data_IF_199967082862
#
_entry.id   IF_199967082862
#
_cell.length_a   1.000
_cell.length_b   1.000
_cell.length_c   1.000
_cell.angle_alpha   90.00
_cell.angle_beta   90.00
_cell.angle_gamma   90.00
#
_symmetry.space_group_name_H-M   'P 1'
#
loop_
_entity.id
_entity.type
_entity.pdbx_description
1 polymer ?
#
# COMPACT_ATOMS: atom_id res chain seq x y z
N UNK A 1 -7.26 -43.52 45.77
CA UNK A 1 -8.52 -44.27 44.92
C UNK A 1 -9.53 -43.58 44.68
N UNK A 2 -9.94 -43.00 43.83
CA UNK A 2 -9.63 -43.77 41.98
C UNK A 2 -10.30 -42.39 41.42
N UNK A 3 -9.43 -42.25 40.38
CA UNK A 3 -9.53 -41.34 38.92
C UNK A 3 -10.68 -41.78 37.91
N UNK A 4 -11.56 -40.47 37.82
CA UNK A 4 -12.48 -41.00 36.52
C UNK A 4 -11.99 -39.65 35.83
N UNK A 5 -11.62 -39.25 35.10
CA UNK A 5 -11.59 -38.39 33.61
C UNK A 5 -13.15 -38.26 33.10
N UNK A 6 -13.82 -37.25 32.84
CA UNK A 6 -14.69 -37.64 31.40
C UNK A 6 -14.71 -36.34 30.72
N UNK A 7 -13.80 -36.70 29.43
CA UNK A 7 -14.26 -35.52 28.53
C UNK A 7 -15.87 -34.80 28.06
N UNK A 8 -16.36 -33.89 27.62
CA UNK A 8 -16.94 -33.06 27.34
C UNK A 8 -17.16 -32.73 25.81
N UNK A 9 -16.44 -33.13 25.01
CA UNK A 9 -15.82 -32.04 23.28
C UNK A 9 -16.98 -31.06 22.78
N UNK A 10 -16.77 -29.93 22.76
CA UNK A 10 -16.61 -29.22 21.31
C UNK A 10 -18.24 -29.14 21.07
N UNK A 11 -18.56 -28.56 20.48
CA UNK A 11 -19.22 -27.67 19.31
C UNK A 11 -19.10 -25.98 19.40
N UNK A 12 -18.13 -25.38 19.13
CA UNK A 12 -18.30 -23.87 18.74
C UNK A 12 -18.69 -23.95 16.98
N UNK A 13 -19.90 -23.72 16.38
CA UNK A 13 -19.74 -23.67 14.80
C UNK A 13 -19.90 -22.51 14.39
N UNK A 14 -17.94 -22.73 14.25
CA UNK A 14 -17.53 -21.37 13.60
C UNK A 14 -18.42 -21.11 12.34
N UNK A 15 -18.81 -20.41 11.65
CA UNK A 15 -19.68 -19.76 10.60
C UNK A 15 -17.80 -19.18 9.61
N UNK A 16 -17.26 -19.98 9.36
CA UNK A 16 -16.86 -19.91 8.11
C UNK A 16 -17.70 -19.78 6.77
N UNK A 17 -17.88 -18.27 7.08
CA UNK A 17 -18.43 -17.08 5.98
C UNK A 17 -16.58 -17.69 5.23
N UNK A 18 -16.86 -17.64 3.94
CA UNK A 18 -16.00 -17.98 2.87
C UNK A 18 -15.23 -16.51 2.30
N UNK A 19 -14.67 -16.13 3.57
CA UNK A 19 -13.97 -15.01 3.04
C UNK A 19 -12.96 -15.14 2.05
N UNK A 20 -13.28 -15.49 0.50
CA UNK A 20 -12.34 -14.56 -0.09
C UNK A 20 -11.44 -13.77 0.38
N UNK A 21 -10.43 -13.77 0.33
CA UNK A 21 -8.94 -13.18 0.78
C UNK A 21 -9.06 -11.91 -0.01
N UNK A 22 -9.85 -11.36 0.04
CA UNK A 22 -9.28 -9.76 -0.37
C UNK A 22 -8.61 -9.21 0.24
N UNK A 23 -7.41 -8.83 0.28
CA UNK A 23 -6.25 -7.86 0.30
C UNK A 23 -6.95 -6.70 1.02
N UNK A 24 -7.29 -6.28 2.53
CA UNK A 24 -8.05 -5.55 2.91
C UNK A 24 -10.27 -5.84 2.18
N UNK A 25 -10.23 -4.89 3.27
CA UNK A 25 -11.70 -4.49 3.43
C UNK A 25 -12.16 -3.24 2.74
N UNK A 26 -13.32 -3.31 2.11
CA UNK A 26 -13.79 -1.34 1.98
C UNK A 26 -13.40 -0.51 3.04
N UNK A 27 -13.67 -0.74 4.01
CA UNK A 27 -13.59 -0.16 5.17
C UNK A 27 -12.25 0.76 5.36
N UNK A 28 -11.29 -0.38 5.38
CA UNK A 28 -9.90 -0.34 5.46
C UNK A 28 -9.22 0.45 4.26
N UNK A 29 -9.82 0.13 2.82
CA UNK A 29 -9.29 0.91 1.81
C UNK A 29 -9.62 2.17 2.49
N UNK A 30 -11.31 2.50 2.30
CA UNK A 30 -11.70 3.78 2.87
C UNK A 30 -10.52 4.52 3.20
N UNK A 31 -10.38 3.81 4.89
CA UNK A 31 -9.62 4.65 6.02
C UNK A 31 -8.08 4.94 5.42
N UNK A 32 -7.65 4.31 5.04
CA UNK A 32 -6.09 4.33 3.94
C UNK A 32 -6.55 5.34 2.94
N UNK A 33 -7.43 5.34 2.12
CA UNK A 33 -7.52 6.56 1.34
C UNK A 33 -7.86 8.34 1.86
N UNK A 34 -8.75 7.61 2.71
CA UNK A 34 -8.98 9.76 3.22
C UNK A 34 -8.34 9.70 4.11
N UNK A 35 -7.16 9.09 4.78
CA UNK A 35 -6.21 9.70 5.81
C UNK A 35 -4.83 10.38 4.44
N UNK A 36 -4.91 9.30 3.53
CA UNK A 36 -3.92 9.93 2.64
C UNK A 36 -4.12 10.68 1.90
N UNK A 37 -5.14 10.98 1.31
CA UNK A 37 -5.57 11.90 0.93
C UNK A 37 -6.04 13.10 1.47
N UNK A 38 -6.50 13.40 2.87
CA UNK A 38 -6.01 14.52 3.96
C UNK A 38 -4.36 14.64 4.38
N UNK A 39 -3.55 13.84 4.26
CA UNK A 39 -2.14 14.16 4.31
C UNK A 39 -1.73 14.77 3.03
N UNK A 40 -1.89 14.44 1.96
CA UNK A 40 -1.74 15.02 0.92
C UNK A 40 -1.87 16.17 0.71
N UNK A 41 -3.02 16.56 0.45
CA UNK A 41 -4.14 18.07 0.58
C UNK A 41 -3.51 19.26 1.59
N UNK A 42 -3.14 18.63 3.05
CA UNK A 42 -2.49 19.45 3.92
C UNK A 42 -0.88 19.85 3.46
N UNK A 43 -0.19 18.66 2.48
CA UNK A 43 1.44 19.03 2.52
C UNK A 43 1.85 18.46 3.64
N UNK A 44 0.91 17.39 4.65
CA UNK A 44 1.72 16.52 5.63
C UNK A 44 2.40 15.37 5.28
N UNK A 45 3.71 15.86 4.94
CA UNK A 45 4.84 15.08 4.40
C UNK A 45 5.14 13.83 5.51
N UNK A 46 4.99 14.02 6.90
CA UNK A 46 5.22 13.38 8.21
C UNK A 46 4.40 12.17 8.24
N UNK A 47 2.95 12.41 7.81
CA UNK A 47 1.89 11.30 7.66
C UNK A 47 2.17 10.29 6.11
N UNK A 48 2.25 11.29 5.27
CA UNK A 48 2.45 10.66 4.08
C UNK A 48 3.45 9.81 4.14
N UNK A 49 4.67 10.04 4.25
CA UNK A 49 6.12 9.11 5.14
C UNK A 49 5.67 8.19 5.85
N UNK A 50 4.38 8.14 7.12
CA UNK A 50 4.17 7.04 7.50
C UNK A 50 3.43 6.01 7.05
N UNK A 51 3.29 6.05 5.69
CA UNK A 51 2.69 4.76 5.06
C UNK A 51 3.56 4.34 4.29
N UNK A 52 4.84 4.62 4.18
CA UNK A 52 5.92 4.21 3.51
C UNK A 52 6.48 2.47 4.84
N UNK A 53 6.44 1.40 4.33
CA UNK A 53 7.14 0.26 4.79
C UNK A 53 8.12 0.14 4.37
N UNK A 54 9.29 0.80 5.90
CA UNK A 54 10.72 1.01 5.41
C UNK A 54 11.73 -0.14 5.47
N UNK A 55 11.20 -1.18 6.22
CA UNK A 55 12.01 -2.27 6.51
C UNK A 55 13.46 -2.88 5.72
N UNK A 56 14.45 -2.84 5.68
CA UNK A 56 15.43 -3.21 4.69
C UNK A 56 15.87 -2.27 3.57
N UNK A 57 14.65 -1.32 3.52
CA UNK A 57 14.83 -0.08 2.23
C UNK A 57 16.06 -0.20 1.71
N UNK A 58 16.44 0.02 0.51
CA UNK A 58 17.45 0.57 -0.18
C UNK A 58 17.17 1.69 0.39
N UNK A 59 18.49 2.32 0.73
CA UNK A 59 18.25 4.00 0.93
C UNK A 59 18.16 4.80 0.10
N UNK A 60 18.75 4.76 -1.31
CA UNK A 60 18.51 5.59 -2.77
C UNK A 60 16.84 5.26 -2.98
N UNK A 61 15.95 3.80 -2.78
CA UNK A 61 14.74 3.92 -3.12
C UNK A 61 14.25 4.87 -1.99
N UNK A 62 14.43 4.70 -0.82
CA UNK A 62 13.56 5.73 0.20
C UNK A 62 13.98 7.16 -0.14
N UNK A 63 14.84 7.68 0.20
CA UNK A 63 15.00 8.60 -0.28
C UNK A 63 14.41 9.54 -1.73
N UNK A 64 14.36 8.49 -2.84
CA UNK A 64 13.27 8.32 -3.79
C UNK A 64 12.07 8.74 -3.43
N UNK A 65 10.92 7.97 -3.24
CA UNK A 65 10.03 8.03 -2.32
C UNK A 65 9.78 9.50 -1.70
N UNK A 66 10.65 9.64 -1.05
CA UNK A 66 10.34 10.54 0.22
C UNK A 66 10.04 12.04 -0.39
N UNK A 67 11.20 12.29 -1.30
CA UNK A 67 11.50 13.34 -2.40
C UNK A 67 10.00 13.57 -3.53
N UNK A 68 9.65 12.35 -3.80
CA UNK A 68 8.45 11.94 -4.37
C UNK A 68 7.36 12.64 -3.72
N UNK A 69 7.04 12.05 -2.74
CA UNK A 69 6.03 12.60 -1.48
C UNK A 69 5.96 13.99 -1.12
N UNK A 70 7.51 14.63 -1.43
CA UNK A 70 7.23 15.81 -0.65
C UNK A 70 6.79 16.63 -1.96
N UNK A 71 7.78 16.86 -2.96
CA UNK A 71 7.25 17.17 -4.33
C UNK A 71 5.72 17.12 -4.77
N UNK A 72 5.52 16.04 -4.76
CA UNK A 72 3.81 15.93 -4.82
C UNK A 72 2.85 16.41 -4.09
N UNK A 73 3.19 16.98 -2.66
CA UNK A 73 1.72 17.19 -1.72
C UNK A 73 1.40 18.07 -1.63
N UNK A 74 0.82 18.60 -1.32
CA UNK A 74 0.22 19.84 -1.38
C UNK A 74 -1.33 20.29 -2.81
N UNK A 75 -1.48 19.61 -3.67
CA UNK A 75 -2.36 19.84 -4.89
C UNK A 75 -3.50 19.48 -4.22
N UNK A 76 -4.44 19.68 -4.81
CA UNK A 76 -5.69 19.39 -4.73
C UNK A 76 -6.51 17.82 -5.44
N UNK A 77 -6.48 16.75 -4.60
CA UNK A 77 -6.89 15.88 -5.31
C UNK A 77 -8.40 15.39 -6.20
N UNK A 78 -8.35 15.51 -7.67
CA UNK A 78 -9.43 15.26 -8.17
C UNK A 78 -10.07 13.79 -7.77
N UNK A 79 -9.19 12.60 -7.56
CA UNK A 79 -9.54 11.19 -7.32
C UNK A 79 -8.27 10.37 -6.30
N UNK A 80 -8.87 9.66 -5.47
CA UNK A 80 -7.85 8.65 -5.22
C UNK A 80 -8.52 7.53 -4.87
N UNK A 81 -7.79 6.39 -5.37
CA UNK A 81 -8.45 5.08 -5.34
C UNK A 81 -7.12 3.91 -4.73
N UNK A 82 -7.78 2.80 -4.11
CA UNK A 82 -6.88 1.69 -4.30
C UNK A 82 -7.59 0.71 -5.51
N UNK A 83 -6.66 0.62 -6.23
CA UNK A 83 -6.98 -0.55 -7.54
C UNK A 83 -6.94 -1.53 -7.37
N UNK A 84 -7.17 -2.78 -7.58
CA UNK A 84 -7.02 -4.50 -7.96
C UNK A 84 -6.04 -3.94 -8.37
N UNK A 85 -4.29 -4.90 -8.18
CA UNK A 85 -3.36 -5.35 -9.53
C UNK A 85 -4.38 -6.19 -10.83
N UNK A 86 -3.87 -5.68 -12.11
CA UNK A 86 -3.97 -6.77 -13.21
C UNK A 86 -2.91 -8.19 -12.85
N UNK A 87 -3.18 -9.16 -13.39
CA UNK A 87 -2.22 -10.28 -13.32
C UNK A 87 -0.58 -9.67 -13.89
N UNK A 88 -0.84 -8.65 -14.75
CA UNK A 88 0.72 -8.39 -15.10
C UNK A 88 1.45 -7.51 -14.27
N UNK A 89 0.72 -6.94 -13.64
CA UNK A 89 1.15 -5.77 -12.32
C UNK A 89 1.42 -6.92 -11.22
N UNK A 90 0.56 -7.43 -11.06
CA UNK A 90 1.29 -8.65 -10.05
C UNK A 90 2.38 -9.19 -10.14
N UNK A 91 2.55 -9.94 -11.36
CA UNK A 91 4.03 -10.67 -11.49
C UNK A 91 5.32 -9.59 -11.63
N UNK A 92 5.10 -8.24 -12.26
CA UNK A 92 5.74 -7.35 -11.87
C UNK A 92 6.10 -6.96 -10.80
N UNK A 93 5.59 -6.32 -9.83
CA UNK A 93 5.91 -6.11 -8.28
C UNK A 93 6.44 -7.80 -7.34
N UNK A 94 5.72 -8.76 -8.13
CA UNK A 94 6.26 -9.63 -7.69
C UNK A 94 8.17 -9.74 -7.89
N UNK A 95 8.30 -9.45 -9.22
CA UNK A 95 9.71 -9.93 -9.75
C UNK A 95 10.79 -9.20 -8.83
N UNK A 96 12.14 -8.95 -9.51
CA UNK A 96 13.37 -8.42 -9.05
C UNK A 96 13.17 -7.42 -10.42
N UNK A 97 13.50 -5.90 -10.16
CA UNK A 97 14.13 -4.84 -11.00
C UNK A 97 14.94 -4.04 -10.79
N UNK A 98 15.55 -3.63 -11.87
CA UNK A 98 16.79 -2.66 -11.99
C UNK A 98 16.33 -1.68 -11.01
N UNK A 99 16.98 -1.11 -9.78
CA UNK A 99 16.73 -0.17 -8.93
C UNK A 99 18.06 0.43 -9.34
N UNK A 100 17.80 1.90 -8.43
CA UNK A 100 19.31 3.08 -8.43
C UNK A 100 20.55 2.31 -8.83
N UNK A 101 21.41 3.01 -9.13
CA UNK A 101 23.13 2.68 -9.12
C UNK A 101 23.29 1.05 -9.98
N UNK A 102 22.51 0.28 -10.75
CA UNK A 102 22.74 -0.63 -11.24
C UNK A 102 22.18 -2.08 -10.05
N UNK A 103 22.03 -1.86 -8.90
CA UNK A 103 21.97 -2.57 -7.87
C UNK A 103 20.93 -3.56 -8.12
N UNK A 104 19.98 -4.69 -8.02
CA UNK A 104 18.69 -5.56 -8.31
C UNK A 104 18.00 -5.49 -7.18
N UNK A 105 16.76 -5.09 -7.54
CA UNK A 105 15.99 -4.43 -6.27
C UNK A 105 14.87 -5.45 -6.56
N UNK A 106 13.78 -5.51 -5.01
CA UNK A 106 12.52 -5.89 -5.28
C UNK A 106 11.85 -5.73 -4.39
N UNK A 107 10.45 -6.06 -4.11
CA UNK A 107 9.71 -5.96 -3.27
C UNK A 107 9.91 -6.76 -1.93
N UNK A 108 9.92 -5.92 -0.62
CA UNK A 108 10.05 -6.91 0.41
C UNK A 108 8.88 -7.49 1.32
N UNK A 109 7.86 -6.81 0.89
CA UNK A 109 6.03 -7.38 0.93
C UNK A 109 5.83 -7.78 -0.41
N UNK A 110 4.94 -8.87 -0.77
CA UNK A 110 3.99 -8.50 -2.21
C UNK A 110 2.65 -7.64 -2.44
N UNK A 111 2.91 -6.85 -2.74
CA UNK A 111 1.80 -5.56 -3.26
C UNK A 111 0.56 -6.21 -3.91
N UNK A 112 -0.85 -5.99 -3.49
CA UNK A 112 -1.81 -6.06 -3.25
C UNK A 112 -2.59 -5.59 -4.00
N UNK A 113 -2.37 -4.08 -4.06
CA UNK A 113 -3.36 -2.87 -4.66
C UNK A 113 -2.26 -2.35 -5.01
N UNK A 114 -3.06 -0.72 -6.35
CA UNK A 114 -2.06 0.21 -6.24
C UNK A 114 -2.93 1.58 -6.07
N UNK A 115 -1.87 2.25 -5.51
CA UNK A 115 -2.72 3.64 -5.48
C UNK A 115 -2.89 4.07 -6.62
N UNK A 116 -3.79 5.27 -6.87
CA UNK A 116 -3.47 5.83 -7.51
C UNK A 116 -4.26 7.04 -7.46
N UNK A 117 -3.38 8.25 -7.43
CA UNK A 117 -3.71 9.90 -7.31
C UNK A 117 -3.99 10.37 -8.53
N UNK A 118 -5.09 11.11 -9.01
CA UNK A 118 -5.35 11.77 -9.78
C UNK A 118 -5.18 13.34 -9.62
N UNK A 119 -4.33 14.28 -10.02
CA UNK A 119 -4.36 15.90 -9.41
C UNK A 119 -4.63 15.98 -10.80
N UNK A 120 -5.57 17.60 -10.59
CA UNK A 120 -6.04 18.47 -11.95
C UNK A 120 -5.55 19.88 -11.53
N UNK A 121 -4.92 20.18 -12.61
CA UNK A 121 -3.99 21.33 -12.20
C UNK A 121 -4.77 22.16 -13.40
N UNK A 122 -5.32 23.69 -12.55
CA UNK A 122 -6.24 24.23 -13.54
C UNK A 122 -4.86 25.85 -13.62
N UNK A 123 -4.89 25.89 -14.77
CA UNK A 123 -4.01 27.43 -15.00
C UNK A 123 -4.60 28.12 -15.93
N UNK A 124 -4.39 29.65 -16.55
CA UNK A 124 -4.92 30.42 -17.21
C UNK A 124 -5.09 29.72 -18.54
N UNK A 125 -4.77 28.66 -19.14
CA UNK A 125 -4.24 28.22 -20.38
C UNK A 125 -5.64 26.88 -20.49
N UNK A 126 -6.04 26.07 -19.14
CA UNK A 126 -6.59 25.23 -19.51
C UNK A 126 -6.69 24.06 -17.78
N UNK A 127 -7.99 23.55 -18.09
CA UNK A 127 -7.19 22.33 -16.63
C UNK A 127 -6.59 21.13 -17.43
N UNK A 128 -5.75 20.22 -17.02
CA UNK A 128 -4.75 19.64 -17.43
C UNK A 128 -5.10 18.57 -16.23
N UNK A 129 -4.70 17.09 -16.63
CA UNK A 129 -5.09 15.77 -14.99
C UNK A 129 -3.44 15.25 -15.30
N UNK A 130 -2.94 14.89 -13.99
CA UNK A 130 -1.27 13.99 -13.92
C UNK A 130 -2.30 12.83 -13.07
N UNK A 131 -1.86 11.53 -13.51
CA UNK A 131 -1.92 10.61 -12.53
C UNK A 131 -1.00 10.11 -12.04
N UNK A 132 -0.39 10.02 -10.73
CA UNK A 132 0.47 8.89 -9.64
C UNK A 132 -0.16 7.87 -9.77
N UNK A 133 0.98 7.06 -9.37
CA UNK A 133 0.82 5.66 -9.29
C UNK A 133 1.79 5.08 -8.10
N UNK A 134 1.21 4.58 -7.18
CA UNK A 134 2.71 3.30 -6.61
C UNK A 134 1.95 2.13 -6.04
N UNK A 135 2.09 1.17 -5.93
CA UNK A 135 1.98 -0.22 -5.06
C UNK A 135 1.74 -0.15 -3.64
N UNK A 136 0.69 -1.12 -2.89
CA UNK A 136 0.13 -1.23 -1.93
C UNK A 136 0.12 -2.22 -1.65
N UNK A 137 0.79 -2.53 -0.25
CA UNK A 137 0.63 -4.06 0.59
C UNK A 137 0.03 -4.01 1.43
N UNK A 138 -0.47 -5.33 1.99
CA UNK A 138 -1.38 -5.13 3.43
C UNK A 138 -0.36 -5.75 4.20
N UNK A 139 -0.05 -5.05 5.70
CA UNK A 139 1.17 -6.05 6.19
C UNK A 139 -0.01 -5.35 7.90
N UNK A 140 0.43 -6.94 8.50
CA UNK A 140 -0.62 -6.93 9.71
C UNK A 140 -1.74 -6.08 9.82
N UNK A 141 -2.96 -6.36 9.20
CA UNK A 141 -4.29 -5.77 8.42
C UNK A 141 -4.05 -4.26 8.28
N UNK A 142 -3.49 -3.59 8.27
CA UNK A 142 -2.94 -2.21 7.41
C UNK A 142 -2.43 -1.94 6.11
N UNK A 143 -2.73 -1.40 4.91
CA UNK A 143 -2.35 -0.84 3.95
C UNK A 143 -1.20 0.24 4.14
N UNK A 144 0.54 -0.25 3.57
CA UNK A 144 0.98 0.05 3.80
C UNK A 144 1.62 0.28 1.65
N UNK A 145 2.68 1.41 1.87
CA UNK A 145 3.37 1.58 0.17
C UNK A 145 4.78 0.84 1.00
N UNK A 146 5.12 -0.37 -0.08
CA UNK A 146 6.21 -1.37 0.08
C UNK A 146 7.48 -0.38 -0.51
N UNK A 147 8.39 -0.11 0.07
CA UNK A 147 9.89 0.94 -0.56
C UNK A 147 10.48 -0.59 -0.52
N UNK A 148 11.10 -0.33 -2.15
CA UNK A 148 12.19 -1.60 -3.04
C UNK A 148 12.96 -2.12 -1.62
N UNK A 149 13.63 -3.16 -1.64
CA UNK A 149 14.91 -3.94 -1.09
C UNK A 149 16.19 -4.53 -2.06
N UNK A 150 16.55 -4.26 -1.82
CA UNK A 150 18.34 -5.22 -2.31
C UNK A 150 18.13 -6.32 -2.63
N UNK A 151 17.80 -6.98 -3.82
CA UNK A 151 18.72 -8.50 -4.09
C UNK A 151 19.86 -9.31 -3.50
N UNK A 152 20.07 -9.80 -2.48
CA UNK A 152 21.04 -10.27 -2.25
C UNK A 152 21.10 -11.20 -3.15
#
# INVERSE_FOLDING_TARGET
MTTKHLLGSLLLCAGFAAATLHAGTPAQEKAFTDKYKAAYEAKDTATLESFLYTKGANPMALEFYKMMISEGAGGKLAKIELANLTAEEAKKAGGTQDGPGGAKTKMPITPTKKLKLTVETKDANGTSSSTNECFVAEKDGKFVIPVPVDVK
#
